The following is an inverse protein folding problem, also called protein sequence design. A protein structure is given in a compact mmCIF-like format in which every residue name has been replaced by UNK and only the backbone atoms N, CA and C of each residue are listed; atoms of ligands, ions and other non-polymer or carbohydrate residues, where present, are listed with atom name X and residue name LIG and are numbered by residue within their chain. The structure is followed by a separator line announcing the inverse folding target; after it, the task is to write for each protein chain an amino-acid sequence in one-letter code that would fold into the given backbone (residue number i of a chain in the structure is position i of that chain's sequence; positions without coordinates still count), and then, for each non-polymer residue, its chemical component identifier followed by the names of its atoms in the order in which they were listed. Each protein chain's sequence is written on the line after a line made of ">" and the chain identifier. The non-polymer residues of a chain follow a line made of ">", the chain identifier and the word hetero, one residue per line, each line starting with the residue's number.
data_IF_089942695272
#
_entry.id   IF_089942695272
#
_cell.length_a   1.000
_cell.length_b   1.000
_cell.length_c   1.000
_cell.angle_alpha   90.00
_cell.angle_beta   90.00
_cell.angle_gamma   90.00
#
_symmetry.space_group_name_H-M   'P 1'
#
loop_
_entity.id
_entity.type
_entity.pdbx_description
1 polymer ?
#
# COMPACT_ATOMS: atom_id res chain seq x y z
N UNK A 1 13.74 17.87 -15.27
CA UNK A 1 11.97 18.17 -14.70
C UNK A 1 12.27 18.14 -13.43
N UNK A 2 11.27 18.39 -12.83
CA UNK A 2 10.76 17.91 -10.94
C UNK A 2 9.61 17.14 -11.10
N UNK A 3 9.98 15.96 -10.60
CA UNK A 3 8.63 14.89 -10.80
C UNK A 3 7.55 15.35 -9.77
N UNK A 4 5.88 15.40 -10.33
CA UNK A 4 5.42 15.45 -8.70
C UNK A 4 5.29 13.89 -7.89
N UNK A 5 5.44 14.68 -6.73
CA UNK A 5 5.53 13.75 -5.40
C UNK A 5 3.78 12.91 -5.52
N UNK A 6 3.78 11.63 -4.83
CA UNK A 6 2.34 11.09 -4.94
C UNK A 6 2.62 10.33 -3.49
N UNK A 7 1.89 10.73 -2.49
CA UNK A 7 1.54 9.96 -1.28
C UNK A 7 0.49 9.32 -1.60
N UNK A 8 0.50 7.66 -1.45
CA UNK A 8 -0.05 6.42 -1.53
C UNK A 8 -0.61 5.85 -0.07
N UNK A 9 -1.21 5.70 0.47
CA UNK A 9 -2.18 5.31 1.69
C UNK A 9 -2.78 4.04 1.80
N UNK A 10 -1.68 2.84 2.65
CA UNK A 10 -1.80 1.35 1.87
C UNK A 10 -1.47 0.81 0.87
N UNK A 11 -0.96 -0.51 1.66
CA UNK A 11 -0.36 -1.34 0.12
C UNK A 11 -1.08 -2.34 0.63
N UNK A 12 -2.54 -2.21 -0.17
CA UNK A 12 -3.24 -3.49 -0.41
C UNK A 12 -3.25 -3.36 -2.04
N UNK A 13 -4.18 -4.25 -2.55
CA UNK A 13 -4.61 -4.57 -4.11
C UNK A 13 -4.27 -3.07 -4.76
N UNK A 14 -4.95 -2.20 -4.62
CA UNK A 14 -5.15 -0.53 -5.13
C UNK A 14 -4.32 0.06 -5.06
N UNK A 15 -3.50 0.16 -3.78
CA UNK A 15 -2.63 0.70 -3.36
C UNK A 15 -0.90 0.45 -4.30
N UNK A 16 -0.88 -1.55 -4.50
CA UNK A 16 0.37 -1.45 -5.05
C UNK A 16 -0.31 -1.08 -6.54
N UNK A 17 -1.42 -1.32 -6.95
CA UNK A 17 -1.83 -0.75 -8.58
C UNK A 17 -1.29 0.56 -8.95
N UNK A 18 -2.22 1.33 -8.05
CA UNK A 18 -1.91 2.67 -8.09
C UNK A 18 0.05 3.65 -7.89
N UNK A 19 0.55 2.21 -7.02
CA UNK A 19 2.42 2.48 -7.18
C UNK A 19 2.67 1.97 -8.19
N UNK A 20 2.89 1.26 -9.02
CA UNK A 20 2.75 0.83 -9.94
C UNK A 20 2.44 2.02 -11.42
N UNK A 21 1.43 2.28 -11.39
CA UNK A 21 0.91 3.09 -12.47
C UNK A 21 1.87 4.48 -12.54
N UNK A 22 1.95 4.93 -11.03
CA UNK A 22 2.94 6.17 -10.73
C UNK A 22 4.58 6.31 -11.26
N UNK A 23 4.83 4.50 -11.05
CA UNK A 23 6.31 4.65 -11.70
C UNK A 23 6.37 4.79 -13.28
N UNK A 24 5.22 4.02 -13.83
CA UNK A 24 5.10 3.90 -15.38
C UNK A 24 4.66 5.30 -15.97
N UNK A 25 3.77 6.00 -15.21
CA UNK A 25 3.70 7.52 -15.74
C UNK A 25 4.90 8.46 -15.09
N UNK A 26 5.99 8.06 -14.57
CA UNK A 26 7.19 9.00 -14.26
C UNK A 26 7.06 9.69 -13.13
N UNK A 27 6.47 9.18 -12.35
CA UNK A 27 5.67 10.28 -11.19
C UNK A 27 7.31 9.91 -10.14
N UNK A 28 6.91 10.10 -8.80
CA UNK A 28 7.71 10.03 -7.36
C UNK A 28 6.65 9.72 -6.57
N UNK A 29 6.34 8.63 -6.48
CA UNK A 29 5.23 8.08 -5.15
C UNK A 29 6.01 7.65 -4.41
N UNK A 30 5.47 7.78 -3.12
CA UNK A 30 5.72 7.49 -1.71
C UNK A 30 4.73 6.53 -0.98
N UNK A 31 4.79 5.14 -0.86
CA UNK A 31 3.63 4.45 -0.50
C UNK A 31 3.44 4.44 1.04
N UNK A 32 2.72 4.29 1.88
CA UNK A 32 2.35 4.22 3.22
C UNK A 32 1.71 2.93 3.93
N UNK A 33 1.89 2.30 4.21
CA UNK A 33 1.17 0.84 5.02
C UNK A 33 1.18 0.93 6.71
N UNK A 34 0.28 0.62 7.37
CA UNK A 34 0.25 0.42 8.55
C UNK A 34 0.98 -0.88 8.94
N UNK A 35 0.34 -1.99 8.01
CA UNK A 35 1.35 -2.67 8.42
C UNK A 35 2.87 -3.37 8.02
N UNK A 36 3.24 -4.40 8.76
CA UNK A 36 4.63 -5.01 8.76
C UNK A 36 4.46 -5.47 7.37
N UNK A 37 3.42 -5.84 6.29
CA UNK A 37 3.42 -6.90 5.47
C UNK A 37 2.34 -5.99 3.98
N UNK A 38 2.58 -6.16 3.00
CA UNK A 38 1.96 -5.59 1.96
C UNK A 38 0.85 -6.57 1.58
N UNK A 39 0.05 -6.08 1.06
CA UNK A 39 -1.72 -6.85 0.46
C UNK A 39 -2.93 -6.61 1.05
N UNK A 40 -2.92 -6.17 1.93
CA UNK A 40 -4.19 -5.39 2.80
C UNK A 40 -4.92 -6.85 2.90
N UNK A 41 -6.04 -6.62 2.52
CA UNK A 41 -7.19 -7.73 3.12
C UNK A 41 -6.59 -9.23 2.46
N UNK A 42 -5.53 -9.53 1.66
CA UNK A 42 -4.78 -10.45 1.15
C UNK A 42 -3.56 -10.49 2.21
N UNK A 43 -3.35 -10.50 2.98
CA UNK A 43 -2.59 -10.78 4.33
C UNK A 43 -3.56 -11.53 5.16
N UNK A 44 -2.93 -12.80 4.99
CA UNK A 44 -4.18 -13.62 6.33
C UNK A 44 -3.42 -13.16 7.48
N UNK A 45 -4.60 -12.74 8.52
CA UNK A 45 -4.11 -13.25 10.02
C UNK A 45 -4.81 -13.72 10.50
N UNK A 46 -4.37 -14.76 11.65
CA UNK A 46 -5.38 -15.47 12.61
C UNK A 46 -6.29 -14.18 13.65
N UNK A 47 -7.63 -14.73 13.47
CA UNK A 47 -8.38 -13.81 14.32
C UNK A 47 -8.46 -14.49 15.29
N UNK A 48 -8.16 -13.75 17.00
CA UNK A 48 -8.47 -14.19 17.90
C UNK A 48 -9.18 -13.18 19.01
N UNK A 49 -8.71 -13.36 20.44
CA UNK A 49 -8.76 -12.39 21.28
C UNK A 49 -8.19 -11.36 21.28
N UNK A 50 -6.85 -11.23 21.15
CA UNK A 50 -6.03 -9.97 21.04
C UNK A 50 -5.84 -9.90 19.91
N UNK A 51 -6.57 -10.24 18.47
CA UNK A 51 -6.05 -9.79 17.02
C UNK A 51 -7.94 -10.10 16.31
N UNK A 52 -8.41 -8.62 16.57
CA UNK A 52 -9.97 -8.83 16.13
C UNK A 52 -10.12 -8.49 15.01
N UNK A 53 -9.40 -7.59 14.09
CA UNK A 53 -9.25 -7.26 12.95
C UNK A 53 -8.24 -7.41 12.25
N UNK A 54 -8.57 -8.17 10.81
CA UNK A 54 -8.13 -8.75 9.77
C UNK A 54 -7.69 -7.52 9.03
#
# INVERSE_FOLDING_TARGET
>A
MVKPRVAIIGAGSSGLASLKQCLDDDLDPICFEQASYVGGLWNFVEIDGENKDP
#
